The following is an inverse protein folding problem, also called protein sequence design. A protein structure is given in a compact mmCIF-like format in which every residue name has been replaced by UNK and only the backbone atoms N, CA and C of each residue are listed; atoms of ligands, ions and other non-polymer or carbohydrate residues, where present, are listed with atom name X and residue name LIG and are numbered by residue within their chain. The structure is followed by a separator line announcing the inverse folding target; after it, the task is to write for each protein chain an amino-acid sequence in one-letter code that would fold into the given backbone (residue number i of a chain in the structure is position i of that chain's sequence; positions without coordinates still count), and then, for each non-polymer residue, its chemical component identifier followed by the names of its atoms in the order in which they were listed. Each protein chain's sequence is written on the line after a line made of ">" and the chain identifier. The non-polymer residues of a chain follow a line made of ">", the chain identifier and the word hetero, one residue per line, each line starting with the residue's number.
data_IF_760322167360
#
_entry.id   IF_760322167360
#
_cell.length_a   1.000
_cell.length_b   1.000
_cell.length_c   1.000
_cell.angle_alpha   90.00
_cell.angle_beta   90.00
_cell.angle_gamma   90.00
#
_symmetry.space_group_name_H-M   'P 1'
#
loop_
_entity.id
_entity.type
_entity.pdbx_description
1 polymer ?
#
# COMPACT_ATOMS: atom_id res chain seq x y z
N UNK A 1 -17.90 -11.31 3.30
CA UNK A 1 -16.10 -11.46 3.69
C UNK A 1 -15.86 -11.87 1.95
N UNK A 2 -15.98 -11.36 0.72
CA UNK A 2 -15.65 -11.77 -0.74
C UNK A 2 -14.35 -12.15 -0.59
N UNK A 3 -13.88 -12.87 -1.13
CA UNK A 3 -12.67 -13.56 -1.44
C UNK A 3 -11.77 -12.81 -2.21
N UNK A 4 -11.83 -11.66 -2.50
CA UNK A 4 -11.50 -10.30 -2.90
C UNK A 4 -10.29 -9.88 -1.87
N UNK A 5 -10.17 -10.21 -0.91
CA UNK A 5 -9.61 -10.08 0.68
C UNK A 5 -8.70 -10.79 0.95
N UNK A 6 -9.09 -11.95 0.73
CA UNK A 6 -7.91 -12.82 1.06
C UNK A 6 -6.37 -12.59 0.72
N UNK A 7 -5.33 -12.07 1.03
CA UNK A 7 -3.84 -11.82 0.67
C UNK A 7 -3.62 -10.75 0.21
N UNK A 8 -4.50 -9.57 0.17
CA UNK A 8 -3.97 -8.18 -0.40
C UNK A 8 -3.76 -7.25 0.95
N UNK A 9 -2.53 -6.58 0.71
CA UNK A 9 -2.03 -5.65 2.11
C UNK A 9 -1.87 -4.31 1.53
N UNK A 10 -2.83 -3.36 1.41
CA UNK A 10 -3.34 -2.01 1.00
C UNK A 10 -2.33 -1.31 1.60
N UNK A 11 -1.79 -1.41 3.01
CA UNK A 11 -0.88 -0.28 3.91
C UNK A 11 0.39 -0.81 3.18
N UNK A 12 1.22 -1.99 2.69
CA UNK A 12 1.99 -2.01 2.21
C UNK A 12 2.53 -1.81 0.92
N UNK A 13 1.25 -1.26 0.23
CA UNK A 13 1.76 -0.53 -1.21
C UNK A 13 1.65 0.74 -0.89
N UNK A 14 0.98 1.55 -0.41
CA UNK A 14 1.23 2.85 0.28
C UNK A 14 2.96 3.25 0.95
N UNK A 15 3.26 2.09 1.76
CA UNK A 15 3.98 2.31 1.91
C UNK A 15 5.28 2.62 1.03
N UNK A 16 5.28 1.67 0.47
CA UNK A 16 6.16 1.55 -1.01
C UNK A 16 6.20 2.73 -1.86
N UNK A 17 5.06 3.21 -1.81
CA UNK A 17 5.10 4.54 -2.62
C UNK A 17 5.58 5.65 -1.78
N UNK A 18 5.03 5.68 -0.72
CA UNK A 18 5.60 6.31 0.48
C UNK A 18 7.11 7.15 0.33
N UNK A 19 7.97 5.72 0.31
CA UNK A 19 9.56 5.63 0.11
C UNK A 19 10.03 4.98 0.79
N UNK A 20 9.17 4.26 1.58
CA UNK A 20 9.79 3.03 2.30
C UNK A 20 10.63 1.93 1.03
N UNK A 21 10.42 2.16 0.14
CA UNK A 21 11.84 1.39 -0.75
C UNK A 21 12.41 2.26 -1.41
N UNK A 22 13.01 3.80 -0.94
CA UNK A 22 14.12 4.41 -0.88
C UNK A 22 14.83 3.99 -0.31
N UNK A 23 16.01 4.28 -0.87
CA UNK A 23 16.41 5.24 -2.27
C UNK A 23 16.39 4.44 -3.42
N UNK A 24 16.70 3.09 -3.75
CA UNK A 24 17.02 2.64 -4.91
C UNK A 24 15.78 1.95 -5.68
N UNK A 25 14.58 2.54 -4.75
CA UNK A 25 13.11 2.18 -5.36
C UNK A 25 12.64 0.66 -5.94
N UNK A 26 13.55 0.12 -5.05
CA UNK A 26 13.36 -1.40 -5.26
C UNK A 26 12.11 -1.95 -4.53
N UNK A 27 11.04 -2.00 -5.34
CA UNK A 27 10.15 -2.60 -5.14
C UNK A 27 9.75 -3.96 -4.81
N UNK A 28 10.73 -4.70 -5.90
CA UNK A 28 11.37 -6.28 -5.46
C UNK A 28 11.59 -6.51 -4.35
N UNK A 29 12.11 -5.83 -4.00
CA UNK A 29 12.76 -6.27 -2.29
C UNK A 29 12.32 -6.65 -1.52
N UNK A 30 10.31 -5.59 -1.41
CA UNK A 30 9.12 -5.65 -0.38
C UNK A 30 8.49 -6.56 -1.02
N UNK A 31 8.31 -6.59 -2.14
CA UNK A 31 6.81 -7.38 -2.61
C UNK A 31 7.25 -8.83 -3.28
N UNK A 32 8.20 -9.03 -4.10
CA UNK A 32 8.65 -10.41 -4.63
C UNK A 32 8.37 -10.51 -6.34
N UNK A 33 7.52 -9.90 -6.15
CA UNK A 33 6.86 -9.65 -7.81
C UNK A 33 6.45 -8.28 -8.12
N UNK A 34 6.10 -7.74 -9.55
CA UNK A 34 5.43 -6.48 -9.91
C UNK A 34 3.57 -6.47 -9.95
N UNK A 35 3.53 -8.25 -10.39
CA UNK A 35 2.30 -8.31 -10.46
C UNK A 35 1.67 -8.56 -8.47
N UNK A 36 2.51 -9.44 -7.70
CA UNK A 36 1.37 -8.80 -6.69
C UNK A 36 1.26 -7.31 -6.48
N UNK A 37 2.67 -6.49 -6.41
CA UNK A 37 2.28 -5.25 -6.50
C UNK A 37 0.95 -4.46 -6.53
N UNK A 38 0.76 -5.04 -8.09
CA UNK A 38 -0.49 -4.35 -8.97
C UNK A 38 -1.63 -4.96 -8.17
N UNK A 39 -1.83 -6.04 -8.20
CA UNK A 39 -2.87 -6.44 -7.61
C UNK A 39 -3.28 -5.51 -5.91
N UNK A 40 -2.35 -5.67 -5.26
CA UNK A 40 -2.54 -4.79 -3.94
C UNK A 40 -2.78 -3.43 -4.48
N UNK A 41 -2.23 -2.37 -5.31
CA UNK A 41 -2.54 -1.61 -6.04
C UNK A 41 -4.11 -0.62 -5.87
N UNK A 42 -4.86 -2.00 -6.56
CA UNK A 42 -6.30 -1.91 -6.95
C UNK A 42 -6.88 -1.31 -6.20
N UNK A 43 -7.05 -1.56 -5.07
CA UNK A 43 -7.24 -1.04 -3.83
C UNK A 43 -7.44 -0.12 -3.15
N UNK A 44 -5.85 0.36 -3.23
CA UNK A 44 -5.62 1.96 -3.22
C UNK A 44 -6.16 2.71 -3.81
N UNK A 45 -6.42 2.12 -5.42
CA UNK A 45 -6.93 3.43 -6.46
C UNK A 45 -8.39 2.96 -6.31
N UNK A 46 -9.38 2.34 -5.95
CA UNK A 46 -10.70 2.39 -5.91
C UNK A 46 -10.69 3.17 -4.52
N UNK A 47 -9.78 3.38 -3.51
CA UNK A 47 -10.38 4.24 -2.61
C UNK A 47 -9.72 5.72 -2.58
N UNK A 48 -9.28 5.78 -3.80
CA UNK A 48 -8.58 7.17 -4.61
C UNK A 48 -7.63 7.56 -3.56
N UNK A 49 -6.40 6.41 -3.21
CA UNK A 49 -4.82 7.04 -2.55
C UNK A 49 -4.30 7.02 -3.78
N UNK A 50 -4.34 6.27 -4.57
CA UNK A 50 -3.18 6.07 -5.77
C UNK A 50 -3.96 6.38 -7.27
N UNK A 51 -3.53 6.54 -7.87
CA UNK A 51 -3.32 7.03 -9.87
C UNK A 51 -2.33 6.26 -10.67
N UNK A 52 -3.30 4.81 -11.82
CA UNK A 52 -2.28 4.85 -12.62
C UNK A 52 -2.00 5.51 -13.57
N UNK A 53 -0.94 5.55 -14.29
CA UNK A 53 -0.52 5.90 -15.75
C UNK A 53 -1.50 5.84 -16.34
N UNK A 54 -1.81 6.11 -17.40
CA UNK A 54 -2.53 5.95 -18.55
C UNK A 54 -2.08 4.34 -19.32
N UNK A 55 -0.92 4.07 -18.95
CA UNK A 55 -0.52 3.05 -20.42
C UNK A 55 -0.39 1.82 -18.63
N UNK A 56 -0.46 2.27 -17.18
CA UNK A 56 -0.36 1.52 -16.12
C UNK A 56 0.92 0.78 -15.42
N UNK A 57 1.90 1.66 -15.92
CA UNK A 57 3.12 1.32 -15.90
C UNK A 57 3.63 2.13 -14.51
N UNK A 58 3.09 2.86 -14.38
CA UNK A 58 3.26 4.18 -12.93
C UNK A 58 2.63 3.94 -12.12
N UNK A 59 2.47 4.14 -10.51
CA UNK A 59 1.58 4.14 -9.86
C UNK A 59 2.33 5.44 -8.94
N UNK A 60 1.31 5.87 -9.02
CA UNK A 60 1.83 7.22 -8.07
C UNK A 60 0.29 7.43 -6.75
N UNK A 61 1.43 8.04 -5.64
CA UNK A 61 0.44 8.59 -4.24
C UNK A 61 -0.40 10.21 -4.87
N UNK A 62 -1.88 9.64 -4.55
CA UNK A 62 -2.59 11.05 -4.70
C UNK A 62 -2.22 11.86 -3.74
N UNK A 63 -2.84 13.45 -3.57
CA UNK A 63 -2.88 14.54 -2.41
C UNK A 63 -3.38 13.18 -1.03
N UNK A 64 -4.42 12.77 -1.31
CA UNK A 64 -4.99 12.30 -0.11
C UNK A 64 -4.03 10.70 0.21
N UNK A 65 -3.79 10.17 -0.73
CA UNK A 65 -3.06 9.19 -0.51
C UNK A 65 -1.31 9.44 0.15
N UNK A 66 -0.51 10.94 -0.25
CA UNK A 66 0.52 11.08 0.62
C UNK A 66 0.04 12.05 2.16
N UNK A 67 -1.45 12.27 2.41
CA UNK A 67 -1.44 12.61 3.86
C UNK A 67 -1.65 11.34 4.88
N UNK A 68 -2.26 10.46 4.10
CA UNK A 68 -2.57 9.39 4.44
C UNK A 68 -1.08 8.08 4.66
N UNK A 69 -0.56 8.06 3.92
CA UNK A 69 0.76 7.52 4.36
C UNK A 69 1.32 8.83 5.52
N UNK A 70 1.87 9.54 5.10
CA UNK A 70 2.07 10.44 6.46
C UNK A 70 1.86 10.32 7.76
N UNK A 71 0.48 10.61 7.97
CA UNK A 71 -0.37 10.91 8.89
C UNK A 71 0.42 9.17 9.86
N UNK A 72 0.07 8.14 8.95
CA UNK A 72 0.31 6.80 9.24
C UNK A 72 2.07 6.12 9.15
N UNK A 73 2.73 7.15 9.37
CA UNK A 73 4.12 7.14 9.00
C UNK A 73 4.69 5.88 8.21
N UNK A 74 4.14 5.97 7.14
CA UNK A 74 4.12 4.93 6.36
C UNK A 74 5.66 4.73 5.46
N UNK A 75 6.00 5.70 5.69
CA UNK A 75 7.55 5.86 4.70
C UNK A 75 8.48 5.67 5.87
N UNK A 76 8.70 5.50 6.85
CA UNK A 76 9.39 4.76 7.88
C UNK A 76 9.58 2.69 8.12
N UNK A 77 8.93 2.40 6.82
CA UNK A 77 8.28 0.98 7.18
C UNK A 77 9.79 -0.02 7.45
N UNK A 78 9.84 -1.06 8.25
CA UNK A 78 11.04 -1.55 8.64
C UNK A 78 11.71 -2.11 7.19
N UNK A 79 12.74 -2.48 7.45
CA UNK A 79 13.60 -3.05 6.51
C UNK A 79 12.91 -4.61 6.10
N UNK A 80 13.31 -4.85 5.21
CA UNK A 80 12.75 -6.25 4.34
C UNK A 80 11.79 -6.36 3.88
N UNK A 81 11.35 -7.71 3.74
CA UNK A 81 9.78 -8.07 3.16
C UNK A 81 8.78 -7.54 3.88
N UNK A 82 7.14 -6.88 3.00
CA UNK A 82 6.42 -6.58 3.24
C UNK A 82 5.51 -7.69 4.12
N UNK A 83 5.63 -8.26 4.44
CA UNK A 83 4.86 -9.45 4.74
C UNK A 83 5.36 -9.96 6.25
N UNK A 84 6.38 -9.45 6.68
CA UNK A 84 7.27 -9.51 7.71
C UNK A 84 6.50 -7.92 8.72
N UNK A 85 6.20 -7.32 8.34
CA UNK A 85 5.84 -6.11 8.91
C UNK A 85 4.81 -6.04 10.10
N UNK A 86 3.51 -6.87 9.78
CA UNK A 86 2.78 -6.52 10.82
C UNK A 86 3.03 -7.60 11.97
N UNK A 87 3.94 -8.31 11.65
CA UNK A 87 4.48 -9.07 12.31
C UNK A 87 5.46 -8.32 13.93
N UNK A 88 5.60 -7.40 13.20
CA UNK A 88 6.94 -5.82 13.86
C UNK A 88 5.86 -5.01 14.17
N UNK A 89 4.29 -5.37 13.99
CA UNK A 89 2.87 -4.31 14.55
C UNK A 89 3.01 -2.97 13.66
N UNK A 90 3.74 -3.10 12.80
CA UNK A 90 4.15 -1.77 11.27
C UNK A 90 2.81 -1.74 10.90
N UNK A 91 2.11 -0.43 10.55
CA UNK A 91 0.94 -0.49 10.03
C UNK A 91 -0.24 -0.84 10.39
N UNK A 92 -0.49 -1.20 11.54
CA UNK A 92 -1.87 -2.25 11.90
C UNK A 92 -2.80 -1.00 12.17
N UNK A 93 -2.49 0.37 12.50
CA UNK A 93 -3.80 1.21 12.99
C UNK A 93 -3.79 2.24 11.18
N UNK A 94 -3.13 1.60 10.23
CA UNK A 94 -3.47 2.26 9.07
C UNK A 94 -4.19 1.51 7.86
N UNK A 95 -3.75 0.14 8.47
CA UNK A 95 -4.66 -1.16 7.68
C UNK A 95 -5.97 -0.73 8.78
N UNK A 96 -6.29 -0.89 9.77
CA UNK A 96 -7.59 -1.03 10.18
C UNK A 96 -8.43 0.16 9.76
N UNK A 97 -7.85 1.68 9.08
CA UNK A 97 -8.72 2.98 8.95
C UNK A 97 -8.72 2.61 7.67
N UNK A 98 -7.83 1.88 6.44
CA UNK A 98 -8.17 1.58 5.18
C UNK A 98 -9.29 0.62 5.45
N UNK A 99 -9.96 -0.24 6.31
CA UNK A 99 -10.53 -1.15 6.36
C UNK A 99 -11.98 -0.64 6.75
N UNK A 100 -11.70 0.13 7.45
CA UNK A 100 -13.13 0.89 8.05
C UNK A 100 -13.73 1.91 6.77
N UNK A 101 -12.63 2.85 5.60
CA UNK A 101 -12.84 3.84 4.77
C UNK A 101 -13.51 2.55 3.51
N UNK A 102 -13.35 1.17 3.55
CA UNK A 102 -13.40 0.44 2.19
C UNK A 102 -14.87 -0.01 2.82
N UNK A 103 -15.39 -0.32 4.17
CA UNK A 103 -15.99 -0.82 4.45
C UNK A 103 -17.75 0.81 4.62
N UNK A 104 -17.16 1.55 4.55
CA UNK A 104 -18.23 2.61 4.49
C UNK A 104 -17.99 2.85 3.57
N UNK A 105 -18.05 2.38 1.89
CA UNK A 105 -18.23 2.69 0.60
C UNK A 105 -19.62 1.59 0.07
N UNK A 106 -19.90 0.82 0.84
CA UNK A 106 -20.69 -0.42 0.35
C UNK A 106 -22.03 0.25 1.01
#
# INVERSE_FOLDING_TARGET
>A
MTEERLGQSWTHVLAVLAGAARPDNDVYAHFGSLLGFNQHATVARNLGLVLFSDDGTEIVLTPAGREFAERFRLSEAPAGRANYWGELGFGAEAEAELERLWEGRG
#
